data_IF_487108488404
#
_entry.id   IF_487108488404
#
_cell.length_a   1.000
_cell.length_b   1.000
_cell.length_c   1.000
_cell.angle_alpha   90.00
_cell.angle_beta   90.00
_cell.angle_gamma   90.00
#
_symmetry.space_group_name_H-M   'P 1'
#
loop_
_entity.id
_entity.type
_entity.pdbx_description
1 polymer ?
#
# COMPACT_ATOMS: atom_id res chain seq x y z
N UNK A 1 -0.92 -37.49 -17.78
CA UNK A 1 -1.77 -37.07 -17.41
C UNK A 1 -2.02 -35.06 -17.49
N UNK A 2 -3.39 -34.57 -18.38
CA UNK A 2 -3.59 -33.52 -18.49
C UNK A 2 -4.35 -32.58 -16.72
N UNK A 3 -3.98 -31.55 -16.56
CA UNK A 3 -4.82 -30.84 -15.15
C UNK A 3 -5.87 -29.68 -16.17
N UNK A 4 -6.67 -30.36 -15.81
CA UNK A 4 -8.37 -29.58 -16.24
C UNK A 4 -9.27 -28.87 -15.15
N UNK A 5 -9.28 -27.16 -15.64
CA UNK A 5 -9.52 -26.39 -13.94
C UNK A 5 -10.68 -26.05 -14.67
N UNK A 6 -11.99 -26.57 -13.36
CA UNK A 6 -13.47 -26.10 -13.75
C UNK A 6 -13.55 -25.17 -12.73
N UNK A 7 -13.74 -24.09 -13.19
CA UNK A 7 -14.17 -22.51 -12.40
C UNK A 7 -15.46 -22.75 -12.44
N UNK A 8 -16.30 -23.31 -11.14
CA UNK A 8 -17.61 -23.50 -10.86
C UNK A 8 -17.87 -22.96 -9.55
N UNK A 9 -19.54 -23.35 -9.20
CA UNK A 9 -19.93 -22.59 -7.68
C UNK A 9 -20.97 -23.47 -7.35
N UNK A 10 -21.56 -23.99 -6.09
CA UNK A 10 -22.98 -23.99 -5.48
C UNK A 10 -23.54 -24.01 -6.44
N UNK A 11 -24.60 -25.32 -6.76
CA UNK A 11 -25.90 -25.06 -7.53
C UNK A 11 -25.95 -24.67 -9.01
N UNK A 12 -24.46 -24.96 -9.87
CA UNK A 12 -24.62 -24.53 -10.85
C UNK A 12 -24.98 -25.89 -11.83
N UNK A 13 -26.20 -25.98 -12.52
CA UNK A 13 -26.16 -26.58 -13.22
C UNK A 13 -25.40 -26.87 -14.26
N UNK A 14 -25.09 -26.14 -15.05
CA UNK A 14 -24.06 -26.05 -16.41
C UNK A 14 -22.81 -26.44 -15.91
N UNK A 15 -22.78 -26.21 -14.76
CA UNK A 15 -21.13 -26.80 -14.11
C UNK A 15 -21.15 -27.83 -14.13
N UNK A 16 -22.65 -28.99 -13.25
CA UNK A 16 -22.84 -30.27 -13.60
C UNK A 16 -22.83 -31.29 -14.94
N UNK A 17 -23.32 -30.16 -15.85
CA UNK A 17 -23.18 -30.91 -17.25
C UNK A 17 -21.58 -31.20 -17.77
N UNK A 18 -21.16 -29.88 -17.81
CA UNK A 18 -19.41 -29.76 -18.10
C UNK A 18 -18.89 -30.76 -17.18
N UNK A 19 -19.29 -31.24 -16.31
CA UNK A 19 -18.30 -32.06 -15.31
C UNK A 19 -18.58 -33.33 -15.70
N UNK A 20 -19.85 -33.50 -16.17
CA UNK A 20 -20.30 -34.89 -16.67
C UNK A 20 -19.83 -35.17 -18.31
N UNK A 21 -19.24 -34.10 -18.63
CA UNK A 21 -18.90 -34.21 -19.82
C UNK A 21 -17.46 -34.41 -19.88
N UNK A 22 -16.80 -33.77 -18.82
CA UNK A 22 -15.14 -33.92 -19.10
C UNK A 22 -15.23 -35.25 -18.34
N UNK A 23 -15.94 -35.69 -17.39
CA UNK A 23 -15.72 -37.30 -16.78
C UNK A 23 -16.14 -38.61 -17.99
N UNK A 24 -16.70 -37.90 -19.40
CA UNK A 24 -17.12 -39.21 -20.20
C UNK A 24 -16.00 -38.81 -21.57
N UNK A 25 -15.15 -37.58 -21.25
CA UNK A 25 -13.93 -37.76 -22.54
C UNK A 25 -12.81 -38.17 -21.71
N UNK A 26 -12.53 -38.46 -20.46
CA UNK A 26 -11.69 -38.96 -19.21
C UNK A 26 -10.59 -40.00 -20.06
N UNK A 27 -11.44 -41.58 -20.63
CA UNK A 27 -10.90 -42.24 -21.30
C UNK A 27 -10.22 -41.86 -22.59
N UNK A 28 -10.59 -41.05 -23.36
CA UNK A 28 -10.18 -40.40 -24.80
C UNK A 28 -8.88 -39.35 -24.42
N UNK A 29 -9.18 -38.47 -23.35
CA UNK A 29 -8.06 -37.37 -23.13
C UNK A 29 -7.64 -37.66 -21.68
N UNK A 30 -6.80 -37.81 -21.28
CA UNK A 30 -6.35 -38.86 -19.97
C UNK A 30 -6.25 -37.40 -19.17
N UNK A 31 -6.88 -36.91 -18.24
CA UNK A 31 -7.41 -35.58 -17.46
C UNK A 31 -7.41 -36.02 -15.48
N UNK A 32 -7.26 -34.48 -14.95
CA UNK A 32 -7.82 -34.83 -13.33
C UNK A 32 -8.49 -33.33 -13.92
N UNK A 33 -9.57 -33.54 -13.44
CA UNK A 33 -10.55 -32.09 -12.91
C UNK A 33 -10.08 -31.72 -11.77
N UNK A 34 -9.83 -30.26 -11.41
CA UNK A 34 -9.80 -29.25 -10.39
C UNK A 34 -11.25 -28.28 -10.91
N UNK A 35 -11.43 -28.13 -9.42
CA UNK A 35 -12.74 -27.79 -9.34
C UNK A 35 -12.12 -26.29 -8.16
N UNK A 36 -12.47 -25.09 -9.07
CA UNK A 36 -11.99 -23.88 -8.23
C UNK A 36 -13.75 -23.25 -7.66
N UNK A 37 -14.04 -22.99 -6.98
CA UNK A 37 -15.19 -22.46 -6.30
C UNK A 37 -15.12 -21.20 -6.44
N UNK A 38 -15.60 -20.15 -7.33
CA UNK A 38 -15.70 -18.59 -7.78
C UNK A 38 -15.85 -18.34 -6.40
N UNK A 39 -17.30 -18.45 -5.56
CA UNK A 39 -17.05 -17.97 -4.16
C UNK A 39 -16.42 -17.91 -3.10
N UNK A 40 -15.32 -18.22 -3.56
CA UNK A 40 -14.26 -18.82 -2.08
C UNK A 40 -13.20 -16.89 -2.35
N UNK A 41 -13.24 -16.38 -3.07
CA UNK A 41 -12.67 -14.91 -3.38
C UNK A 41 -13.88 -14.28 -4.45
N UNK A 42 -13.54 -13.17 -3.66
CA UNK A 42 -14.53 -12.14 -3.89
C UNK A 42 -13.68 -11.52 -5.56
N UNK A 43 -12.80 -11.54 -6.02
CA UNK A 43 -11.95 -11.18 -7.31
C UNK A 43 -12.19 -12.83 -8.32
N UNK A 44 -12.50 -13.68 -7.64
CA UNK A 44 -12.80 -14.95 -8.68
C UNK A 44 -14.36 -14.63 -9.36
N UNK A 45 -15.44 -14.36 -7.98
CA UNK A 45 -16.81 -14.00 -8.17
C UNK A 45 -16.90 -12.69 -9.01
N UNK A 46 -15.88 -11.64 -9.05
CA UNK A 46 -16.01 -10.14 -10.27
C UNK A 46 -15.77 -10.81 -11.27
N UNK A 47 -14.61 -11.85 -11.42
CA UNK A 47 -14.28 -12.10 -13.22
C UNK A 47 -15.16 -13.54 -14.08
N UNK A 48 -15.79 -14.51 -12.87
CA UNK A 48 -16.66 -14.97 -13.36
C UNK A 48 -17.75 -15.43 -13.18
N UNK A 49 -18.21 -14.72 -12.35
CA UNK A 49 -19.94 -14.73 -11.49
C UNK A 49 -20.89 -14.59 -12.65
N UNK A 50 -20.52 -14.04 -13.74
CA UNK A 50 -21.25 -13.87 -14.90
C UNK A 50 -21.41 -14.79 -16.15
N UNK A 51 -19.95 -15.56 -16.10
CA UNK A 51 -19.55 -16.36 -17.43
C UNK A 51 -18.95 -18.01 -16.79
N UNK A 52 -19.59 -18.30 -15.86
CA UNK A 52 -19.12 -19.47 -15.47
C UNK A 52 -20.63 -20.19 -16.24
N UNK A 53 -20.29 -22.02 -16.35
CA UNK A 53 -18.68 -22.36 -16.43
C UNK A 53 -17.60 -21.86 -17.17
N UNK A 54 -16.40 -21.96 -16.70
CA UNK A 54 -15.52 -21.88 -17.25
C UNK A 54 -14.23 -22.73 -17.28
N UNK A 55 -13.85 -23.30 -18.22
CA UNK A 55 -12.59 -25.01 -18.46
C UNK A 55 -11.41 -24.07 -18.56
N UNK A 56 -10.50 -24.58 -17.92
CA UNK A 56 -9.07 -23.98 -18.49
C UNK A 56 -8.25 -25.70 -18.30
N UNK A 57 -7.88 -25.39 -19.70
CA UNK A 57 -6.59 -26.35 -19.62
C UNK A 57 -5.11 -25.78 -20.52
N UNK A 58 -4.24 -25.69 -19.33
CA UNK A 58 -3.16 -24.94 -20.19
C UNK A 58 -3.32 -23.58 -20.64
N UNK A 59 -3.52 -23.43 -21.76
CA UNK A 59 -2.88 -21.86 -21.89
C UNK A 59 -4.48 -21.45 -22.31
N UNK A 60 -5.23 -22.51 -22.92
CA UNK A 60 -6.68 -22.58 -23.29
C UNK A 60 -7.62 -22.24 -22.38
N UNK A 61 -8.76 -21.14 -22.58
CA UNK A 61 -9.81 -20.91 -21.93
C UNK A 61 -11.15 -21.17 -22.40
N UNK A 62 -12.00 -21.94 -21.82
CA UNK A 62 -13.38 -22.06 -22.70
C UNK A 62 -14.32 -21.73 -21.25
N UNK A 63 -15.04 -20.44 -22.69
CA UNK A 63 -16.51 -20.01 -21.69
C UNK A 63 -17.41 -20.49 -22.23
N UNK A 64 -18.72 -20.52 -21.31
CA UNK A 64 -19.93 -20.74 -21.66
C UNK A 64 -20.48 -20.15 -23.20
N UNK A 65 -21.23 -20.89 -23.95
CA UNK A 65 -21.46 -22.25 -23.64
C UNK A 65 -20.60 -23.17 -24.36
N UNK A 66 -20.66 -23.95 -23.76
CA UNK A 66 -19.33 -25.14 -23.58
C UNK A 66 -20.13 -26.46 -23.90
N UNK A 67 -20.06 -26.77 -25.06
CA UNK A 67 -20.36 -28.26 -25.50
C UNK A 67 -19.10 -29.16 -25.84
N UNK A 68 -19.61 -30.68 -25.71
CA UNK A 68 -18.96 -31.75 -26.14
C UNK A 68 -17.51 -31.70 -27.51
N UNK A 69 -18.09 -31.10 -27.73
CA UNK A 69 -17.53 -30.94 -29.16
C UNK A 69 -16.17 -29.83 -29.02
N UNK A 70 -16.64 -28.59 -28.16
CA UNK A 70 -15.15 -27.54 -27.97
C UNK A 70 -14.46 -28.06 -27.15
N UNK A 71 -14.73 -28.78 -25.60
CA UNK A 71 -14.28 -29.68 -25.21
C UNK A 71 -13.31 -30.82 -25.50
N UNK A 72 -13.77 -31.66 -26.64
CA UNK A 72 -12.59 -32.43 -27.51
C UNK A 72 -11.63 -31.93 -28.03
N UNK A 73 -11.91 -30.58 -28.57
CA UNK A 73 -10.68 -29.81 -29.37
C UNK A 73 -10.15 -29.34 -28.41
N UNK A 74 -10.31 -28.45 -27.61
CA UNK A 74 -9.65 -28.16 -26.49
C UNK A 74 -8.76 -28.80 -25.76
N UNK A 75 -9.25 -29.83 -25.60
CA UNK A 75 -8.44 -31.00 -24.43
C UNK A 75 -7.56 -31.40 -25.95
N UNK A 76 -8.03 -32.24 -26.77
CA UNK A 76 -6.72 -32.44 -27.78
C UNK A 76 -5.98 -31.22 -28.09
N UNK A 77 -5.90 -30.53 -28.23
CA UNK A 77 -4.92 -29.14 -28.33
C UNK A 77 -4.05 -29.18 -27.19
N UNK A 78 -4.68 -28.98 -25.99
CA UNK A 78 -3.80 -29.27 -25.34
C UNK A 78 -3.04 -30.24 -24.75
N UNK A 79 -3.62 -31.31 -25.16
CA UNK A 79 -2.82 -33.02 -24.82
C UNK A 79 -1.49 -32.62 -26.13
N UNK A 80 -1.61 -32.78 -27.35
CA UNK A 80 -0.66 -32.10 -28.66
C UNK A 80 0.60 -31.40 -27.88
N UNK A 81 0.01 -30.36 -27.34
CA UNK A 81 0.64 -29.08 -27.14
C UNK A 81 1.70 -29.73 -26.04
N UNK A 82 1.37 -30.41 -25.00
CA UNK A 82 1.67 -31.24 -23.87
C UNK A 82 3.03 -32.50 -24.52
N UNK A 83 2.16 -33.01 -24.70
CA UNK A 83 3.24 -34.02 -25.34
C UNK A 83 4.69 -33.26 -26.20
N UNK A 84 4.07 -32.23 -27.01
CA UNK A 84 5.60 -31.52 -27.61
C UNK A 84 6.37 -30.89 -26.68
N UNK A 85 6.15 -30.40 -25.83
CA UNK A 85 6.10 -29.74 -24.64
C UNK A 85 7.20 -30.63 -23.50
N UNK A 86 7.12 -32.23 -23.69
CA UNK A 86 7.50 -33.06 -22.72
C UNK A 86 8.85 -33.42 -23.71
N UNK A 87 8.39 -33.53 -25.07
CA UNK A 87 9.33 -33.97 -26.32
C UNK A 87 10.57 -33.20 -26.18
N UNK A 88 10.24 -31.97 -26.22
CA UNK A 88 11.40 -30.69 -26.55
C UNK A 88 12.23 -30.79 -25.42
N UNK A 89 11.87 -31.65 -23.63
CA UNK A 89 12.52 -30.74 -22.32
C UNK A 89 12.52 -29.68 -22.37
N UNK A 90 11.37 -28.92 -22.68
CA UNK A 90 11.22 -27.51 -22.31
C UNK A 90 11.57 -27.03 -21.33
N UNK A 91 12.83 -26.55 -20.37
CA UNK A 91 12.95 -26.47 -19.01
C UNK A 91 12.30 -25.31 -18.25
N UNK A 92 11.33 -24.31 -19.07
CA UNK A 92 10.46 -23.22 -18.51
C UNK A 92 8.92 -24.16 -18.15
N UNK A 93 8.83 -24.95 -18.76
CA UNK A 93 7.67 -26.05 -18.62
C UNK A 93 8.06 -26.50 -17.69
N UNK A 94 9.49 -27.30 -17.29
CA UNK A 94 9.51 -28.42 -15.95
C UNK A 94 9.63 -27.62 -14.98
N UNK A 95 9.93 -26.11 -14.85
CA UNK A 95 10.30 -25.26 -13.52
C UNK A 95 8.52 -25.61 -13.19
N UNK A 96 8.01 -24.86 -14.33
CA UNK A 96 6.29 -24.62 -13.52
C UNK A 96 5.37 -25.66 -13.19
N UNK A 97 6.01 -26.55 -13.99
CA UNK A 97 5.58 -28.28 -13.09
C UNK A 97 5.98 -28.03 -11.95
N UNK A 98 7.12 -28.48 -11.58
CA UNK A 98 7.84 -28.48 -10.30
C UNK A 98 7.23 -27.22 -9.28
N UNK A 99 7.09 -25.87 -9.59
CA UNK A 99 6.73 -24.89 -8.66
C UNK A 99 5.23 -25.05 -8.57
N UNK A 100 4.49 -25.72 -9.87
CA UNK A 100 2.82 -26.28 -9.40
C UNK A 100 2.43 -27.38 -8.89
N UNK A 101 3.30 -28.73 -8.59
CA UNK A 101 3.42 -29.92 -7.84
C UNK A 101 3.36 -29.43 -6.18
N UNK A 102 4.26 -28.86 -5.56
CA UNK A 102 4.22 -28.46 -4.40
C UNK A 102 3.69 -27.21 -3.64
N UNK A 103 2.83 -27.24 -2.62
CA UNK A 103 2.57 -26.15 -1.88
C UNK A 103 3.52 -25.99 -0.63
N UNK A 104 4.33 -24.85 -0.57
CA UNK A 104 5.41 -24.51 0.56
C UNK A 104 4.46 -23.68 1.33
N UNK A 105 5.52 -23.57 2.49
CA UNK A 105 4.81 -22.67 4.08
C UNK A 105 5.20 -21.13 3.19
N UNK A 106 6.17 -20.31 2.81
CA UNK A 106 5.90 -19.23 2.02
C UNK A 106 4.81 -19.22 0.91
N UNK A 107 4.37 -20.11 -0.15
CA UNK A 107 3.39 -20.12 -0.59
C UNK A 107 2.07 -19.71 0.42
N UNK A 108 1.58 -20.01 1.37
CA UNK A 108 0.65 -19.61 2.37
C UNK A 108 1.37 -18.38 2.44
N UNK A 109 2.17 -18.00 3.14
CA UNK A 109 2.59 -16.68 3.50
C UNK A 109 2.03 -15.69 2.62
N UNK A 110 2.47 -16.05 1.02
CA UNK A 110 2.04 -15.04 0.33
C UNK A 110 0.80 -14.89 -0.17
N UNK A 111 -0.10 -15.88 -0.29
CA UNK A 111 -1.33 -16.29 -0.09
C UNK A 111 -1.85 -15.38 0.94
N UNK A 112 -1.86 -15.09 2.16
CA UNK A 112 -1.77 -14.35 3.74
C UNK A 112 -1.88 -13.01 3.16
N UNK A 113 -0.25 -12.84 2.77
CA UNK A 113 -0.25 -11.32 2.41
C UNK A 113 -0.74 -10.97 1.54
N UNK A 114 -1.76 -11.83 0.15
CA UNK A 114 -2.00 -10.97 -0.86
C UNK A 114 -3.83 -11.57 -0.63
N UNK A 115 -4.27 -11.75 0.55
CA UNK A 115 -5.80 -11.35 1.24
C UNK A 115 -5.22 -10.28 2.09
N UNK A 116 -4.73 -10.40 3.08
CA UNK A 116 -4.50 -9.30 4.06
C UNK A 116 -3.48 -8.01 3.91
N UNK A 117 -3.34 -7.96 2.92
CA UNK A 117 -2.03 -6.51 2.30
C UNK A 117 -2.64 -5.48 2.85
N UNK A 118 -3.80 -4.87 2.86
CA UNK A 118 -4.61 -3.77 3.13
C UNK A 118 -4.41 -3.46 4.89
N UNK A 119 -4.66 -4.48 5.61
CA UNK A 119 -4.70 -4.77 6.97
C UNK A 119 -3.31 -4.45 7.16
N UNK A 120 -2.25 -5.01 6.66
CA UNK A 120 -0.81 -4.86 7.23
C UNK A 120 -0.31 -3.42 7.07
N UNK A 121 -0.57 -3.10 5.62
CA UNK A 121 -0.19 -1.38 5.34
C UNK A 121 -0.80 -0.65 6.54
N UNK A 122 -2.19 -0.66 6.74
CA UNK A 122 -3.24 0.27 7.75
C UNK A 122 -2.26 0.04 8.83
N UNK A 123 -1.87 -1.22 9.69
CA UNK A 123 -1.66 -1.15 10.59
C UNK A 123 -0.18 -0.31 11.07
N UNK A 124 1.14 -0.96 9.71
CA UNK A 124 1.91 -0.31 9.58
C UNK A 124 2.13 1.39 9.41
N UNK A 125 1.08 1.58 8.83
CA UNK A 125 1.03 3.23 8.86
C UNK A 125 0.60 3.66 10.23
N UNK A 126 -0.38 3.06 10.72
CA UNK A 126 -1.04 3.45 12.17
C UNK A 126 0.15 3.31 12.77
N UNK A 127 0.99 2.71 13.19
CA UNK A 127 1.63 2.26 14.09
C UNK A 127 3.15 3.55 14.07
N UNK A 128 3.09 3.69 12.71
CA UNK A 128 4.21 4.64 11.76
C UNK A 128 3.72 6.15 12.38
N UNK A 129 2.29 6.33 12.12
CA UNK A 129 2.49 8.00 12.45
C UNK A 129 1.54 7.92 13.83
N UNK A 130 0.92 6.81 14.82
CA UNK A 130 1.17 6.59 15.56
C UNK A 130 1.93 6.60 17.29
N UNK A 131 2.41 5.99 17.20
CA UNK A 131 4.17 6.00 17.98
C UNK A 131 4.28 7.17 18.13
N UNK A 132 4.71 8.34 17.51
CA UNK A 132 4.91 9.96 17.83
C UNK A 132 4.11 10.50 18.84
N UNK A 133 2.94 10.63 18.78
CA UNK A 133 2.01 10.59 19.37
C UNK A 133 2.30 10.07 20.61
N UNK A 134 2.54 9.16 20.88
CA UNK A 134 2.69 8.24 22.65
C UNK A 134 4.00 9.25 22.89
N UNK A 135 4.75 9.58 22.19
CA UNK A 135 6.08 10.24 23.17
C UNK A 135 5.66 11.78 23.70
N UNK A 136 5.10 12.71 23.25
CA UNK A 136 4.62 13.53 24.42
C UNK A 136 3.63 13.56 25.63
N UNK A 137 2.76 12.42 24.94
CA UNK A 137 2.18 11.51 26.69
C UNK A 137 2.96 10.82 27.33
N UNK A 138 3.85 10.74 27.22
CA UNK A 138 4.94 9.85 27.85
C UNK A 138 5.69 10.77 29.07
N UNK A 139 6.08 11.86 28.09
CA UNK A 139 6.36 13.09 28.98
C UNK A 139 5.86 13.08 29.98
N UNK A 140 4.35 13.93 29.64
CA UNK A 140 3.50 14.50 30.51
C UNK A 140 3.10 13.36 31.64
N UNK A 141 3.29 12.29 31.26
CA UNK A 141 3.15 10.94 32.76
C UNK A 141 4.35 11.02 33.45
N UNK A 142 5.64 11.86 32.92
CA UNK A 142 6.79 11.59 33.43
C UNK A 142 7.60 10.33 33.54
N UNK A 143 7.04 9.73 32.14
CA UNK A 143 7.73 8.65 31.57
C UNK A 143 9.01 8.85 30.48
N UNK A 144 10.04 9.60 30.90
CA UNK A 144 11.15 9.97 29.97
C UNK A 144 11.17 8.97 29.24
N UNK A 145 12.30 8.29 29.69
CA UNK A 145 12.76 7.12 29.50
C UNK A 145 12.02 6.57 27.98
N UNK A 146 11.24 6.15 28.48
CA UNK A 146 10.09 5.53 26.76
C UNK A 146 9.83 6.77 25.76
N UNK A 147 9.97 7.94 26.50
CA UNK A 147 9.20 9.15 25.50
C UNK A 147 10.92 9.54 24.68
N UNK A 148 11.61 9.31 25.16
CA UNK A 148 13.26 9.84 24.34
C UNK A 148 13.44 8.40 23.54
N UNK A 149 13.39 6.89 24.14
CA UNK A 149 13.63 5.98 22.71
C UNK A 149 12.44 6.24 21.82
N UNK A 150 11.45 7.09 21.97
CA UNK A 150 10.57 7.25 20.50
C UNK A 150 10.94 8.15 19.89
N UNK A 151 11.42 9.24 20.45
CA UNK A 151 12.45 10.58 19.94
C UNK A 151 13.48 10.38 18.99
N UNK A 152 14.42 9.05 19.34
CA UNK A 152 15.29 8.70 19.26
C UNK A 152 15.07 7.90 17.90
N UNK A 153 13.76 7.15 17.96
CA UNK A 153 13.75 6.33 16.68
C UNK A 153 13.54 7.26 15.68
N UNK A 154 12.45 7.69 15.57
CA UNK A 154 11.70 8.68 14.36
C UNK A 154 13.02 10.19 13.80
N UNK A 155 14.02 10.52 15.03
CA UNK A 155 14.99 11.37 14.87
C UNK A 155 16.05 11.01 13.13
N UNK A 156 16.47 9.63 13.04
CA UNK A 156 16.69 9.77 11.42
C UNK A 156 15.54 10.15 10.29
N UNK A 157 14.21 9.78 10.90
CA UNK A 157 13.35 9.44 9.30
C UNK A 157 13.06 10.88 9.64
N UNK A 158 13.06 11.68 10.56
CA UNK A 158 12.64 13.33 10.62
C UNK A 158 13.31 14.40 11.47
N UNK A 159 13.53 15.30 10.57
CA UNK A 159 14.49 16.27 11.67
C UNK A 159 14.02 16.59 12.95
N UNK A 160 12.49 16.71 13.28
CA UNK A 160 11.97 16.82 14.37
C UNK A 160 12.36 18.06 14.94
N UNK A 161 12.28 19.53 14.09
CA UNK A 161 12.08 20.64 14.69
C UNK A 161 11.48 21.25 15.64
N UNK A 162 11.02 21.59 16.54
CA UNK A 162 9.92 22.29 17.36
C UNK A 162 9.06 23.05 16.71
N UNK A 163 9.67 23.88 15.75
CA UNK A 163 9.18 25.18 14.81
C UNK A 163 8.29 24.65 13.79
N UNK A 164 8.24 23.68 14.17
CA UNK A 164 7.97 22.34 12.73
C UNK A 164 6.37 21.24 13.12
N UNK A 165 6.59 21.17 14.66
CA UNK A 165 6.03 19.62 15.03
C UNK A 165 5.20 20.49 15.81
N UNK A 166 3.77 19.58 15.97
CA UNK A 166 2.79 20.09 16.96
C UNK A 166 3.33 19.97 18.46
N UNK A 167 2.53 20.02 18.98
CA UNK A 167 2.87 20.37 20.40
C UNK A 167 1.09 19.64 21.23
N UNK A 168 1.20 18.88 22.25
CA UNK A 168 0.48 18.37 23.16
C UNK A 168 0.56 18.43 24.46
N UNK A 169 -0.34 18.53 25.24
CA UNK A 169 -0.69 19.26 26.49
C UNK A 169 0.29 20.45 27.29
N UNK A 170 0.10 21.53 25.86
CA UNK A 170 0.15 22.99 26.32
C UNK A 170 -0.42 23.82 26.10
N UNK A 171 -0.21 25.56 26.58
CA UNK A 171 -0.58 26.49 26.01
C UNK A 171 -1.24 26.23 24.48
N UNK A 172 -0.21 26.30 23.50
CA UNK A 172 -0.67 25.99 22.04
C UNK A 172 -0.71 24.95 21.05
N UNK A 173 -1.12 25.09 20.07
CA UNK A 173 -0.56 23.17 19.37
C UNK A 173 0.51 23.56 18.43
N UNK A 174 1.33 24.00 18.23
CA UNK A 174 2.33 24.88 17.75
C UNK A 174 2.86 25.97 18.17
N UNK A 175 4.13 26.07 17.66
CA UNK A 175 4.94 27.58 17.97
C UNK A 175 5.59 27.59 16.89
N UNK A 176 5.00 28.50 15.44
CA UNK A 176 5.83 28.93 14.25
C UNK A 176 7.13 29.81 14.52
N UNK A 177 8.22 30.06 13.84
CA UNK A 177 9.11 30.81 13.94
C UNK A 177 8.70 32.15 13.70
N UNK A 178 9.04 33.65 13.76
CA UNK A 178 8.74 34.73 13.71
C UNK A 178 8.30 34.90 11.74
N UNK A 179 9.43 34.40 11.04
CA UNK A 179 9.24 34.18 10.07
C UNK A 179 7.93 33.75 8.89
N UNK A 180 7.13 33.02 9.88
CA UNK A 180 5.98 32.38 9.05
C UNK A 180 4.78 33.28 8.97
N UNK A 181 5.36 34.58 9.93
CA UNK A 181 4.30 35.88 10.02
C UNK A 181 2.69 35.67 10.48
N UNK A 182 2.33 34.24 10.89
CA UNK A 182 1.19 34.04 12.00
C UNK A 182 0.95 34.90 12.95
N UNK A 183 -0.17 35.91 13.26
CA UNK A 183 -0.53 36.68 14.04
C UNK A 183 -1.45 35.98 15.07
N UNK A 184 -1.19 36.02 16.82
CA UNK A 184 -1.78 35.50 17.54
C UNK A 184 -1.09 34.47 17.97
N UNK A 185 -0.23 33.91 18.05
CA UNK A 185 0.46 32.83 18.37
C UNK A 185 1.61 33.16 19.01
N UNK A 186 2.34 33.07 19.85
CA UNK A 186 3.85 32.80 20.54
C UNK A 186 4.53 31.97 19.20
N UNK A 187 5.68 32.79 19.25
CA UNK A 187 6.75 32.34 18.47
C UNK A 187 7.97 30.94 19.14
N UNK A 188 7.74 30.34 18.19
CA UNK A 188 9.15 29.16 18.59
C UNK A 188 10.24 29.77 19.40
N UNK A 189 11.14 31.00 19.14
CA UNK A 189 11.99 31.71 20.00
C UNK A 189 11.29 32.01 20.80
N UNK A 190 10.27 33.05 21.42
CA UNK A 190 9.73 33.19 22.40
C UNK A 190 9.75 32.43 23.60
N UNK A 191 9.25 31.38 23.08
CA UNK A 191 8.71 29.77 24.22
C UNK A 191 10.23 28.91 24.47
N UNK A 192 11.24 29.06 23.80
CA UNK A 192 12.49 27.80 23.96
C UNK A 192 14.19 29.15 24.00
N UNK A 193 13.54 30.35 23.78
CA UNK A 193 15.15 30.81 24.25
C UNK A 193 15.69 30.89 22.99
N UNK A 194 15.43 30.25 22.24
CA UNK A 194 16.68 29.97 20.53
C UNK A 194 16.28 30.57 20.02
N UNK A 195 17.36 31.30 19.15
CA UNK A 195 17.70 32.86 18.22
C UNK A 195 18.23 32.09 17.08
N UNK A 196 18.31 32.85 15.94
CA UNK A 196 18.94 32.72 14.36
C UNK A 196 18.98 31.60 14.23
N UNK A 197 16.88 31.00 14.09
CA UNK A 197 16.74 29.70 13.45
C UNK A 197 16.47 29.64 11.67
N UNK A 198 16.54 30.92 11.79
CA UNK A 198 16.10 31.64 10.53
C UNK A 198 17.28 31.13 9.37
N UNK A 199 18.99 31.20 9.69
CA UNK A 199 19.61 30.88 9.57
C UNK A 199 20.04 29.30 9.55
N UNK A 200 20.25 28.60 8.27
CA UNK A 200 20.48 27.32 7.99
C UNK A 200 21.46 26.58 8.58
N UNK A 201 22.68 27.58 8.36
CA UNK A 201 23.94 26.87 8.95
C UNK A 201 24.00 27.17 10.47
N UNK A 202 23.44 27.59 11.31
CA UNK A 202 23.44 28.18 12.97
C UNK A 202 23.34 26.66 13.40
N UNK A 203 24.15 26.65 14.45
CA UNK A 203 23.98 25.53 15.27
C UNK A 203 22.77 25.46 16.29
N UNK A 204 21.93 26.93 16.57
CA UNK A 204 20.76 26.33 17.20
C UNK A 204 20.08 25.86 16.64
N UNK A 205 20.00 25.48 15.28
CA UNK A 205 18.77 24.70 14.83
C UNK A 205 19.16 23.09 15.53
N UNK A 206 20.31 22.63 15.85
CA UNK A 206 20.55 21.34 16.57
C UNK A 206 19.88 21.21 18.02
N UNK A 207 19.68 22.41 18.62
CA UNK A 207 18.88 23.32 19.46
C UNK A 207 17.65 22.75 19.55
N UNK A 208 17.26 23.69 18.33
CA UNK A 208 15.73 23.91 18.09
C UNK A 208 14.90 21.79 18.03
N UNK A 209 15.92 21.11 17.32
CA UNK A 209 15.70 19.84 17.06
C UNK A 209 15.87 19.19 18.61
N UNK A 210 16.64 19.42 19.38
CA UNK A 210 16.85 18.88 20.87
C UNK A 210 15.48 19.13 22.02
N UNK A 211 15.17 20.53 21.78
CA UNK A 211 14.24 21.17 22.06
C UNK A 211 12.79 19.95 22.52
N UNK A 212 12.23 19.68 23.42
CA UNK A 212 11.15 18.63 23.55
C UNK A 212 9.95 19.04 24.17
N UNK A 213 9.76 20.14 24.78
CA UNK A 213 9.16 21.29 26.06
C UNK A 213 8.97 20.91 27.15
N UNK A 214 8.23 21.73 27.97
CA UNK A 214 7.81 21.22 29.03
C UNK A 214 6.53 21.50 29.23
N UNK A 215 5.83 21.79 30.66
CA UNK A 215 4.08 21.64 30.98
C UNK A 215 3.54 22.71 30.70
N UNK A 216 4.40 23.98 30.51
CA UNK A 216 3.61 25.11 29.93
C UNK A 216 3.48 25.41 28.54
N UNK A 217 4.48 24.97 27.86
CA UNK A 217 4.40 25.01 25.94
C UNK A 217 3.86 23.59 25.64
N UNK A 218 3.79 22.87 26.37
CA UNK A 218 3.21 21.40 25.90
C UNK A 218 4.67 20.30 25.73
N UNK A 219 4.49 19.08 25.12
CA UNK A 219 5.52 18.37 24.78
C UNK A 219 5.22 17.80 22.84
N UNK A 220 6.98 18.09 22.51
CA UNK A 220 6.55 18.01 20.83
C UNK A 220 6.31 16.60 20.27
N UNK A 221 5.09 16.42 19.13
CA UNK A 221 5.47 15.20 18.37
C UNK A 221 6.70 14.98 17.65
N UNK A 222 6.93 13.59 18.05
CA UNK A 222 8.18 12.75 17.61
C UNK A 222 8.36 12.81 16.09
N UNK A 223 7.34 13.40 15.46
CA UNK A 223 7.61 13.91 13.68
C UNK A 223 7.13 14.79 13.89
N UNK A 224 7.80 15.98 12.45
CA UNK A 224 6.82 17.37 12.33
C UNK A 224 5.30 17.18 11.49
N UNK A 225 4.66 18.29 11.28
CA UNK A 225 3.52 18.28 10.71
C UNK A 225 3.06 17.78 9.73
N UNK A 226 4.24 18.04 8.56
CA UNK A 226 3.90 17.40 7.46
C UNK A 226 3.90 15.96 7.06
N UNK A 227 4.81 15.20 7.71
CA UNK A 227 5.05 14.53 7.83
C UNK A 227 3.85 13.23 8.30
N UNK A 228 3.37 14.22 9.68
CA UNK A 228 2.43 13.29 10.32
C UNK A 228 0.88 13.58 9.26
N UNK A 229 1.10 15.25 8.39
CA UNK A 229 0.01 15.16 7.43
C UNK A 229 0.10 13.81 6.17
N UNK A 230 1.07 13.43 5.81
CA UNK A 230 1.46 12.58 5.00
C UNK A 230 0.92 11.44 5.30
N UNK A 231 2.14 10.88 6.43
CA UNK A 231 1.17 9.46 6.57
C UNK A 231 -0.12 9.35 7.15
N UNK A 232 -0.44 9.93 8.35
CA UNK A 232 -2.29 10.03 8.48
C UNK A 232 -2.83 10.37 7.06
N UNK A 233 -2.64 10.57 5.98
CA UNK A 233 -3.93 11.00 4.92
C UNK A 233 -3.58 9.21 3.86
N UNK A 234 -2.30 8.61 3.70
CA UNK A 234 -2.55 7.51 4.03
C UNK A 234 -3.22 6.61 4.47
N UNK A 235 -3.16 6.82 5.97
CA UNK A 235 -3.45 5.46 6.86
C UNK A 235 -5.19 6.00 6.75
N UNK A 236 -5.93 6.96 6.49
CA UNK A 236 -7.43 7.19 6.14
C UNK A 236 -7.65 6.81 5.07
N UNK A 237 -6.87 7.21 3.70
CA UNK A 237 -7.15 6.45 2.41
C UNK A 237 -7.26 4.93 2.72
N UNK A 238 -6.16 4.48 3.32
CA UNK A 238 -6.21 3.05 3.52
C UNK A 238 -7.63 2.28 3.65
N UNK A 239 -8.18 3.05 5.28
CA UNK A 239 -9.21 3.12 5.64
C UNK A 239 -10.24 2.64 4.57
N UNK A 240 -10.64 3.92 3.91
CA UNK A 240 -11.97 4.18 3.27
C UNK A 240 -11.59 3.28 2.12
N UNK A 241 -10.90 3.26 1.81
CA UNK A 241 -10.26 2.23 0.40
C UNK A 241 -10.76 0.68 0.75
N UNK A 242 -10.48 0.40 2.05
CA UNK A 242 -10.91 -1.03 2.52
C UNK A 242 -12.30 -0.59 3.00
N UNK A 243 -13.05 0.03 3.46
CA UNK A 243 -14.20 0.28 3.69
C UNK A 243 -15.34 0.26 2.54
N UNK A 244 -14.89 1.08 1.29
CA UNK A 244 -15.37 0.88 0.13
C UNK A 244 -15.36 -0.64 -1.01
N UNK A 245 -15.01 -1.63 -0.41
CA UNK A 245 -14.66 -3.04 -1.47
C UNK A 245 -13.78 -3.25 -1.76
N UNK A 246 -12.27 -1.66 -1.69
CA UNK A 246 -11.44 -2.45 -2.69
C UNK A 246 -11.75 -1.61 -3.97
N UNK A 247 -12.74 -0.72 -4.62
CA UNK A 247 -13.24 -0.37 -5.23
C UNK A 247 -13.03 0.84 -6.48
N UNK A 248 -12.16 1.58 -5.77
CA UNK A 248 -11.85 3.09 -6.25
C UNK A 248 -10.33 1.97 -7.31
N UNK A 249 -10.70 2.96 -8.76
CA UNK A 249 -9.67 2.66 -9.95
C UNK A 249 -8.37 3.65 -9.29
N UNK A 250 -7.23 3.56 -9.61
CA UNK A 250 -5.51 4.26 -9.73
C UNK A 250 -5.88 5.64 -10.34
N UNK A 251 -5.88 6.86 -9.43
CA UNK A 251 -5.61 7.78 -9.70
C UNK A 251 -4.55 8.23 -11.21
N UNK A 252 -4.97 9.17 -12.22
CA UNK A 252 -4.14 8.82 -13.50
C UNK A 252 -2.64 9.75 -13.10
N UNK A 253 -1.74 9.39 -13.07
CA UNK A 253 -0.68 9.75 -13.05
C UNK A 253 0.12 11.26 -12.70
N UNK A 254 -0.68 11.97 -14.16
CA UNK A 254 -0.89 13.57 -14.13
C UNK A 254 -1.68 13.85 -13.06
N UNK A 255 -2.76 13.32 -12.37
CA UNK A 255 -3.40 14.25 -11.48
C UNK A 255 -2.60 13.73 -10.26
N UNK A 256 -2.15 12.80 -10.26
CA UNK A 256 -1.32 12.55 -8.64
C UNK A 256 -0.18 13.52 -8.84
N UNK A 257 0.64 13.87 -9.96
CA UNK A 257 1.49 15.07 -10.20
C UNK A 257 1.22 15.99 -9.30
N UNK A 258 -0.05 16.69 -10.36
CA UNK A 258 -0.68 17.60 -10.20
C UNK A 258 -1.43 18.68 -8.70
N UNK A 259 -2.18 17.48 -7.88
CA UNK A 259 -2.36 17.39 -6.82
C UNK A 259 -1.81 16.90 -5.54
N UNK A 260 -0.85 16.01 -6.15
CA UNK A 260 0.06 15.31 -5.03
C UNK A 260 0.98 16.02 -4.99
N UNK A 261 2.19 16.13 -6.11
CA UNK A 261 3.72 16.14 -6.18
C UNK A 261 3.60 17.72 -5.85
N UNK A 262 2.68 18.36 -7.06
CA UNK A 262 2.43 20.22 -6.73
C UNK A 262 2.37 20.93 -6.41
N UNK A 263 1.53 20.75 -4.91
CA UNK A 263 1.54 21.56 -3.94
C UNK A 263 2.50 21.25 -2.79
N UNK A 264 2.95 20.18 -2.54
CA UNK A 264 4.09 19.92 -1.42
C UNK A 264 5.27 20.18 -2.12
N UNK A 265 5.74 20.26 -3.72
CA UNK A 265 6.50 20.97 -4.25
C UNK A 265 6.71 21.96 -4.20
N UNK A 266 5.42 22.98 -4.41
CA UNK A 266 6.02 24.48 -4.69
C UNK A 266 6.05 24.59 -3.12
N UNK A 267 5.35 24.48 -2.39
CA UNK A 267 5.32 24.73 -0.66
C UNK A 267 7.33 24.01 0.12
N UNK A 268 7.39 22.61 -0.35
CA UNK A 268 8.75 22.47 0.09
C UNK A 268 10.22 23.02 -0.95
N UNK A 269 10.00 23.19 -1.77
CA UNK A 269 10.91 24.32 -2.44
C UNK A 269 10.69 25.21 -2.58
N UNK A 270 9.99 25.96 -2.11
CA UNK A 270 10.49 27.47 -2.43
C UNK A 270 10.88 27.87 -1.07
N UNK A 271 10.00 27.23 -0.16
CA UNK A 271 10.61 26.82 1.34
C UNK A 271 12.64 26.81 1.42
N UNK A 272 12.30 25.31 0.93
CA UNK A 272 13.85 25.18 0.77
C UNK A 272 14.86 26.31 0.47
N UNK A 273 14.88 27.05 -0.86
CA UNK A 273 15.66 27.46 -1.91
C UNK A 273 15.77 28.62 -0.96
N UNK A 274 14.64 29.25 -0.71
CA UNK A 274 14.79 30.66 -0.19
C UNK A 274 15.05 30.36 1.35
N UNK A 275 15.52 29.40 2.26
CA UNK A 275 16.25 29.24 3.47
C UNK A 275 17.61 29.36 2.80
N UNK A 276 18.53 28.79 1.72
CA UNK A 276 19.46 28.83 1.20
C UNK A 276 20.34 29.90 1.32
N UNK A 277 19.49 30.94 0.90
CA UNK A 277 19.94 32.41 1.10
C UNK A 277 21.19 32.78 0.21
N UNK A 278 21.04 32.36 -0.99
CA UNK A 278 22.04 32.80 -1.95
C UNK A 278 21.83 33.85 -2.41
N UNK A 279 22.90 35.14 -2.39
CA UNK A 279 23.09 36.08 -2.53
C UNK A 279 22.17 36.25 -4.19
N UNK A 280 22.18 35.56 -4.79
CA UNK A 280 21.73 36.02 -6.40
C UNK A 280 20.30 35.06 -6.24
N UNK A 281 19.76 34.42 -5.65
CA UNK A 281 18.35 33.81 -5.58
C UNK A 281 17.78 34.90 -4.56
N UNK A 282 18.15 35.12 -2.94
CA UNK A 282 17.58 35.84 -2.18
C UNK A 282 16.80 37.00 -2.59
N UNK A 283 16.95 37.73 -3.63
CA UNK A 283 16.45 38.84 -4.74
C UNK A 283 15.24 38.41 -5.46
N UNK A 284 15.11 37.06 -5.73
CA UNK A 284 14.30 36.52 -6.30
C UNK A 284 12.91 35.81 -5.76
N UNK A 285 13.90 35.29 -4.28
CA UNK A 285 12.79 34.40 -3.91
C UNK A 285 12.71 34.42 -2.47
N UNK A 286 12.10 35.74 -1.78
CA UNK A 286 12.03 36.30 -0.34
C UNK A 286 12.24 35.01 0.65
N UNK A 287 12.81 34.89 2.13
CA UNK A 287 12.98 34.13 2.67
C UNK A 287 11.36 34.10 3.16
N UNK A 288 11.67 32.64 3.38
CA UNK A 288 10.28 32.31 3.74
C UNK A 288 9.97 30.72 4.53
N UNK A 289 9.04 30.42 5.53
CA UNK A 289 9.01 29.45 6.82
C UNK A 289 7.67 29.14 6.09
N UNK A 290 7.17 27.56 5.89
CA UNK A 290 5.97 27.26 5.74
C UNK A 290 5.31 27.46 6.62
N UNK A 291 3.98 27.73 6.41
CA UNK A 291 3.15 27.45 7.91
C UNK A 291 2.46 26.32 8.31
N UNK A 292 2.15 26.02 9.37
CA UNK A 292 1.57 24.89 9.84
C UNK A 292 0.44 24.60 8.97
N UNK A 293 -1.02 25.12 8.63
CA UNK A 293 -1.61 25.06 7.73
C UNK A 293 -0.61 24.77 6.40
N UNK A 294 -0.06 25.07 6.04
CA UNK A 294 0.46 24.73 4.57
C UNK A 294 0.69 23.21 4.57
N UNK A 295 1.94 23.04 5.82
CA UNK A 295 2.55 21.82 5.84
C UNK A 295 1.37 20.35 6.43
N UNK A 296 0.51 20.88 6.85
CA UNK A 296 -1.05 20.02 6.89
C UNK A 296 -1.37 19.65 5.25
N UNK A 297 -1.81 20.44 4.94
CA UNK A 297 -2.49 20.99 3.66
C UNK A 297 -1.78 20.36 2.62
N UNK A 298 -0.56 20.61 2.40
CA UNK A 298 0.00 20.07 1.17
C UNK A 298 0.66 18.53 1.29
N UNK A 299 0.90 18.51 2.71
CA UNK A 299 1.10 16.83 3.30
C UNK A 299 0.11 15.78 2.92
N UNK A 300 -1.03 16.14 3.00
CA UNK A 300 -2.18 15.64 3.26
C UNK A 300 -2.88 14.99 1.62
N UNK A 301 -2.40 16.11 1.11
CA UNK A 301 -2.79 16.31 -0.50
C UNK A 301 -1.59 14.96 -0.95
N UNK A 302 -0.63 15.09 -0.70
CA UNK A 302 0.50 14.33 -1.28
C UNK A 302 0.50 13.14 -0.81
N UNK A 303 -0.29 12.35 0.29
CA UNK A 303 -0.50 11.38 1.30
C UNK A 303 -1.77 10.71 0.69
N UNK A 304 -2.78 11.22 0.85
CA UNK A 304 -3.81 10.76 -0.16
C UNK A 304 -3.91 10.65 -1.37
N UNK A 305 -3.61 11.70 -2.19
CA UNK A 305 -2.71 11.60 -4.08
C UNK A 305 -1.95 10.56 -4.30
N UNK A 306 -1.17 9.81 -3.03
CA UNK A 306 0.04 8.65 -3.01
C UNK A 306 -1.02 7.72 -3.21
N UNK A 307 -1.62 7.29 -2.33
CA UNK A 307 -2.44 6.35 -1.44
C UNK A 307 -3.18 6.17 -2.89
N UNK A 308 -3.93 7.27 -3.17
CA UNK A 308 -5.65 7.13 -4.19
C UNK A 308 -4.25 6.22 -5.57
N UNK A 309 -3.20 6.51 -5.97
CA UNK A 309 -2.49 6.45 -6.99
C UNK A 309 -1.93 4.80 -6.81
N UNK A 310 -1.58 4.53 -5.59
CA UNK A 310 -0.79 3.38 -5.50
C UNK A 310 -1.58 2.11 -4.91
N UNK A 311 -2.71 2.10 -3.87
CA UNK A 311 -3.40 1.47 -3.51
C UNK A 311 -4.17 0.24 -4.28
N UNK A 312 -4.63 1.13 -5.36
CA UNK A 312 -5.44 0.12 -6.73
C UNK A 312 -4.72 -0.32 -7.58
N UNK A 313 -3.19 -0.09 -8.07
CA UNK A 313 -2.21 -0.62 -8.27
C UNK A 313 -2.07 -2.21 -7.77
N UNK A 314 -1.30 -1.92 -6.15
CA UNK A 314 -1.63 -2.80 -5.56
C UNK A 314 -2.17 -4.12 -5.19
N UNK A 315 -3.97 -3.45 -5.15
CA UNK A 315 -4.88 -4.53 -5.34
C UNK A 315 -4.97 -5.21 -6.61
N UNK A 316 -4.70 -5.02 -8.04
CA UNK A 316 -4.63 -5.65 -8.87
C UNK A 316 -3.79 -6.74 -8.89
N UNK A 317 -2.25 -6.58 -8.38
CA UNK A 317 -1.00 -6.83 -8.46
C UNK A 317 -1.73 -8.51 -7.15
N UNK A 318 -2.13 -7.94 -6.37
CA UNK A 318 -2.78 -8.94 -4.91
C UNK A 318 -3.99 -9.54 -5.26
N UNK A 319 -4.75 -9.32 -6.46
CA UNK A 319 -6.07 -10.20 -6.67
C UNK A 319 -5.15 -11.05 -7.38
N UNK A 320 -4.32 -10.91 -8.87
CA UNK A 320 -3.71 -11.69 -9.66
C UNK A 320 -2.66 -12.87 -8.69
N UNK A 321 -2.38 -12.25 -7.74
CA UNK A 321 -1.43 -13.28 -6.55
C UNK A 321 -2.82 -14.09 -6.01
N UNK A 322 -3.78 -13.85 -6.01
CA UNK A 322 -4.84 -14.68 -4.88
C UNK A 322 -5.06 -15.61 -5.86
N UNK A 323 -5.59 -15.71 -6.35
CA UNK A 323 -5.85 -16.05 -7.94
C UNK A 323 -5.18 -16.99 -8.04
N UNK A 324 -3.97 -16.75 -8.95
CA UNK A 324 -2.22 -18.15 -8.91
C UNK A 324 -2.34 -18.87 -7.37
N UNK A 325 -2.81 -18.52 -6.25
CA UNK A 325 -2.39 -19.40 -5.04
C UNK A 325 -3.80 -19.83 -5.05
N UNK A 326 -5.16 -20.00 -5.24
CA UNK A 326 -6.39 -20.02 -4.98
C UNK A 326 -5.94 -21.72 -6.06
N UNK A 327 -5.92 -21.49 -7.33
CA UNK A 327 -5.67 -22.60 -8.57
C UNK A 327 -4.47 -23.26 -8.08
N UNK A 328 -3.37 -22.90 -7.35
CA UNK A 328 -1.89 -23.90 -6.86
C UNK A 328 -2.64 -24.76 -6.18
N UNK A 329 -3.20 -24.43 -4.84
CA UNK A 329 -3.84 -25.30 -3.89
C UNK A 329 -5.02 -26.05 -4.36
N UNK A 330 -6.31 -25.61 -5.14
CA UNK A 330 -6.96 -26.76 -5.53
C UNK A 330 -6.25 -27.78 -6.41
N UNK A 331 -5.19 -27.28 -7.09
CA UNK A 331 -4.23 -28.38 -8.42
C UNK A 331 -3.49 -29.07 -7.24
N UNK A 332 -3.54 -28.60 -5.65
CA UNK A 332 -2.78 -29.67 -4.87
C UNK A 332 -3.33 -30.47 -4.14
N UNK A 333 -4.44 -30.38 -3.26
CA UNK A 333 -5.75 -30.88 -3.20
C UNK A 333 -5.98 -32.47 -3.47
N UNK A 334 -6.53 -31.97 -4.63
CA UNK A 334 -6.78 -33.30 -5.88
C UNK A 334 -5.71 -34.27 -6.27
N UNK A 335 -4.23 -33.52 -5.53
CA UNK A 335 -3.22 -34.37 -6.20
C UNK A 335 -2.45 -35.72 -4.82
N UNK A 336 -3.41 -35.41 -4.10
CA UNK A 336 -2.51 -36.35 -2.95
C UNK A 336 -4.06 -37.09 -2.85
#
# INVERSE_FOLDING_TARGET
MLTVTLYTRKDCKLCNEVKAELAGLQSQYPHRLVEVDIDSDASLTGMYGQIIPVVEVGPYNLKAPITRQKLQMTLGAASDRKNQLERLEDPAYQQRLKKGQNVTAGDRVSFWIAKNYLLVLNLFMLLYVGLPFLAPTLMELGAETPANVIYRIYKPLCHQFGFRSFFLYGEQPFYPLAEAGLAGYKTFEEVSGILNLDNPYSFTRFEARNYIGDDSVGYKVALCERDIAIYLAILVFGVVFGLTGRRFKSLHWMLWLVIGIGPIGLDGFSQLFSQFNWDWLASIVPYRESTPFLRVLTGALFGAATAWFAYPNIEDSMRETRQYYVKKFAVNQVSK
#
